data_IF_155896829641
#
_entry.id   IF_155896829641
#
_cell.length_a   1.000
_cell.length_b   1.000
_cell.length_c   1.000
_cell.angle_alpha   90.00
_cell.angle_beta   90.00
_cell.angle_gamma   90.00
#
_symmetry.space_group_name_H-M   'P 1'
#
loop_
_entity.id
_entity.type
_entity.pdbx_description
1 polymer ?
#
# COMPACT_ATOMS: atom_id res chain seq x y z
N UNK A 1 -0.95 -16.34 -3.75
CA UNK A 1 -2.25 -15.96 -2.70
C UNK A 1 -2.20 -14.11 -2.31
N UNK A 2 -1.23 -13.81 -2.35
CA UNK A 2 -1.15 -12.45 -1.73
C UNK A 2 -2.04 -11.67 -2.96
N UNK A 3 -1.85 -11.54 -4.35
CA UNK A 3 -2.49 -10.93 -5.27
C UNK A 3 -4.35 -11.41 -5.05
N UNK A 4 -4.41 -12.55 -5.01
CA UNK A 4 -5.92 -12.80 -5.02
C UNK A 4 -6.33 -12.29 -4.10
N UNK A 5 -6.38 -12.00 -2.66
CA UNK A 5 -6.37 -11.41 -1.36
C UNK A 5 -6.29 -10.00 -2.02
N UNK A 6 -5.63 -9.51 -2.71
CA UNK A 6 -5.62 -8.25 -2.80
C UNK A 6 -6.51 -7.53 -3.81
N UNK A 7 -6.81 -8.16 -4.85
CA UNK A 7 -7.65 -8.14 -5.98
C UNK A 7 -8.90 -8.34 -5.22
N UNK A 8 -9.30 -8.98 -4.61
CA UNK A 8 -10.86 -9.23 -3.70
C UNK A 8 -11.07 -7.64 -2.84
N UNK A 9 -10.27 -7.65 -1.68
CA UNK A 9 -9.98 -6.37 -1.15
C UNK A 9 -10.22 -4.70 -2.31
N UNK A 10 -9.53 -4.64 -3.30
CA UNK A 10 -9.59 -3.98 -4.55
C UNK A 10 -11.00 -3.62 -4.97
N UNK A 11 -11.51 -4.78 -4.80
CA UNK A 11 -13.22 -4.75 -5.65
C UNK A 11 -14.03 -4.30 -5.08
N UNK A 12 -13.93 -3.80 -3.77
CA UNK A 12 -14.74 -2.98 -3.11
C UNK A 12 -15.77 -3.29 -2.09
N UNK A 13 -15.71 -4.34 -1.32
CA UNK A 13 -16.22 -5.00 -0.40
C UNK A 13 -17.06 -4.18 0.85
N UNK A 14 -17.36 -2.96 0.71
CA UNK A 14 -18.34 -2.31 1.79
C UNK A 14 -17.02 -1.45 2.87
N UNK A 15 -15.69 -1.22 2.32
CA UNK A 15 -15.10 -0.34 2.67
C UNK A 15 -14.91 1.35 2.46
N UNK A 16 -14.76 1.91 3.74
CA UNK A 16 -15.12 3.49 3.54
C UNK A 16 -13.39 3.71 2.52
N UNK A 17 -12.46 3.54 2.88
CA UNK A 17 -11.15 3.94 1.92
C UNK A 17 -10.48 2.96 2.17
N UNK A 18 -9.32 2.84 1.02
CA UNK A 18 -8.71 1.67 1.05
C UNK A 18 -6.93 1.90 0.82
N UNK A 19 -5.97 1.77 1.73
CA UNK A 19 -4.81 2.07 1.67
C UNK A 19 -4.27 0.82 1.01
N UNK A 20 -3.50 0.76 -0.49
CA UNK A 20 -3.08 -0.25 -0.99
C UNK A 20 -1.13 -0.01 -0.99
N UNK A 21 -0.97 -0.81 0.24
CA UNK A 21 0.56 -0.69 0.39
C UNK A 21 1.14 -1.50 -0.27
N UNK A 22 0.71 -2.92 -0.61
CA UNK A 22 1.17 -3.38 -1.95
C UNK A 22 1.77 -2.62 -3.30
N UNK A 23 0.80 -2.11 -3.98
CA UNK A 23 0.90 -1.35 -4.81
C UNK A 23 1.62 -0.12 -4.71
N UNK A 24 1.96 0.48 -3.41
CA UNK A 24 3.08 1.80 -2.62
C UNK A 24 4.08 0.75 -2.77
N UNK A 25 4.59 -0.44 -1.92
CA UNK A 25 6.12 -1.05 -2.04
C UNK A 25 6.43 -2.20 -2.80
N UNK A 26 5.62 -2.23 -3.91
CA UNK A 26 6.35 -3.56 -5.12
C UNK A 26 7.18 -3.07 -5.76
N UNK A 27 8.08 -3.51 -6.49
CA UNK A 27 8.72 -3.39 -7.56
C UNK A 27 7.92 -3.42 -8.88
N UNK A 28 7.77 -2.08 -8.95
CA UNK A 28 7.20 -1.90 -10.61
C UNK A 28 7.66 -2.82 -11.53
N UNK A 29 8.81 -3.34 -12.03
CA UNK A 29 9.38 -4.14 -12.95
C UNK A 29 9.18 -5.86 -12.33
N UNK A 30 8.96 -5.77 -10.59
CA UNK A 30 8.59 -7.09 -10.33
C UNK A 30 7.66 -7.40 -9.58
N UNK A 31 5.88 -6.73 -10.06
CA UNK A 31 4.95 -6.81 -8.82
C UNK A 31 5.17 -7.80 -7.91
N UNK A 32 5.26 -9.05 -8.14
CA UNK A 32 5.56 -10.26 -7.14
C UNK A 32 6.62 -9.78 -5.93
N UNK A 33 7.28 -9.11 -5.71
CA UNK A 33 8.23 -8.24 -5.08
C UNK A 33 7.76 -7.28 -4.69
N UNK A 34 8.58 -6.61 -2.68
CA UNK A 34 8.84 -5.30 -2.58
C UNK A 34 10.08 -5.10 -3.13
N UNK A 35 10.00 -3.70 -3.71
CA UNK A 35 11.13 -2.91 -4.06
C UNK A 35 12.08 -3.18 -3.02
N UNK A 36 13.74 -3.13 -3.45
CA UNK A 36 14.97 -3.77 -2.47
C UNK A 36 15.00 -2.39 -1.43
N UNK A 37 14.82 -1.06 -1.78
CA UNK A 37 14.63 0.14 -0.98
C UNK A 37 13.78 0.08 0.04
N UNK A 38 12.94 -0.95 0.44
CA UNK A 38 11.73 -1.14 1.29
C UNK A 38 11.60 -2.23 2.04
N UNK A 39 12.46 -3.16 1.49
CA UNK A 39 12.81 -4.49 2.28
C UNK A 39 13.47 -4.53 3.26
N UNK A 40 13.31 -4.95 4.51
CA UNK A 40 14.14 -5.58 5.46
C UNK A 40 15.39 -6.33 5.11
N UNK A 41 15.01 -6.81 3.96
CA UNK A 41 16.39 -8.39 3.57
C UNK A 41 15.41 -9.77 3.88
N UNK A 42 14.43 -9.74 4.49
CA UNK A 42 13.27 -11.01 4.67
C UNK A 42 12.81 -11.71 3.52
N UNK A 43 12.62 -10.49 2.42
CA UNK A 43 11.45 -10.47 1.26
C UNK A 43 9.76 -10.44 1.85
N UNK A 44 9.97 -10.47 2.99
CA UNK A 44 8.60 -10.30 3.86
C UNK A 44 7.74 -9.02 4.31
N UNK A 45 9.12 -8.60 5.44
CA UNK A 45 8.81 -7.43 6.12
C UNK A 45 9.39 -6.21 5.49
N UNK A 46 8.25 -5.05 5.56
CA UNK A 46 9.42 -4.01 4.92
C UNK A 46 10.29 -3.55 6.40
N UNK A 47 11.39 -2.94 5.88
CA UNK A 47 12.42 -2.07 6.91
C UNK A 47 11.78 -0.89 6.37
N UNK A 48 12.82 -0.06 7.61
CA UNK A 48 12.77 1.51 8.19
C UNK A 48 11.71 2.72 6.85
N UNK A 49 12.66 2.33 6.25
CA UNK A 49 12.30 2.70 4.61
C UNK A 49 10.87 2.44 3.92
N UNK A 50 10.32 1.32 4.52
CA UNK A 50 9.23 0.81 3.95
C UNK A 50 7.88 1.24 5.09
N UNK A 51 8.57 1.23 5.69
CA UNK A 51 7.76 1.25 6.75
C UNK A 51 7.36 3.04 6.89
N UNK A 52 8.13 3.54 6.97
CA UNK A 52 7.66 5.42 6.54
C UNK A 52 7.45 5.42 6.03
N UNK A 53 7.43 5.03 4.47
CA UNK A 53 6.25 5.57 3.28
C UNK A 53 5.07 5.06 3.69
N UNK A 54 4.46 3.95 4.49
CA UNK A 54 3.79 3.31 4.50
C UNK A 54 3.11 3.87 5.57
N UNK A 55 3.20 4.45 6.48
CA UNK A 55 2.91 5.83 7.58
C UNK A 55 2.88 6.72 7.23
N UNK A 56 3.85 7.40 6.14
CA UNK A 56 3.32 8.79 5.11
C UNK A 56 1.79 8.37 4.48
N UNK A 57 1.68 7.11 3.22
CA UNK A 57 0.52 7.31 3.00
C UNK A 57 -0.69 6.89 3.95
N UNK A 58 -0.22 6.51 5.45
CA UNK A 58 -1.61 6.12 6.57
C UNK A 58 -1.82 7.42 6.99
N UNK A 59 -0.86 8.48 7.20
CA UNK A 59 -1.03 9.78 7.65
C UNK A 59 -2.13 10.40 6.87
N UNK A 60 -1.41 10.50 5.07
CA UNK A 60 -2.82 11.62 4.18
C UNK A 60 -3.56 11.19 4.36
N UNK A 61 -4.21 9.85 4.47
CA UNK A 61 -5.80 9.10 4.71
C UNK A 61 -6.49 9.52 5.56
N UNK A 62 -6.08 9.73 6.65
CA UNK A 62 -6.17 10.08 8.21
C UNK A 62 -6.45 11.61 8.25
N UNK A 63 -5.64 12.45 7.59
CA UNK A 63 -5.63 13.58 7.87
C UNK A 63 -6.63 14.55 6.84
N UNK A 64 -6.80 13.47 6.14
CA UNK A 64 -8.05 13.65 5.00
C UNK A 64 -9.49 13.25 5.45
N UNK A 65 -9.94 12.72 6.33
CA UNK A 65 -10.83 11.91 6.80
C UNK A 65 -11.30 12.34 7.64
N UNK A 66 -11.09 13.47 7.70
CA UNK A 66 -12.38 14.75 8.23
C UNK A 66 -12.82 15.48 7.15
N UNK A 67 -12.41 15.41 6.17
CA UNK A 67 -13.50 15.96 4.92
C UNK A 67 -13.64 14.98 3.67
N UNK A 68 -14.47 13.96 3.75
CA UNK A 68 -15.19 13.14 2.41
C UNK A 68 -14.13 12.75 1.43
N UNK A 69 -13.56 11.25 1.66
CA UNK A 69 -13.31 9.76 0.68
C UNK A 69 -12.62 10.63 -0.50
N UNK A 70 -10.94 10.68 -0.26
CA UNK A 70 -10.37 9.82 -1.20
C UNK A 70 -9.88 8.61 -1.76
N UNK A 71 -9.93 7.71 -2.67
CA UNK A 71 -8.91 7.15 -2.64
C UNK A 71 -7.64 7.00 -3.39
N UNK A 72 -6.66 7.85 -2.24
CA UNK A 72 -5.37 7.26 -2.58
C UNK A 72 -4.15 6.30 -3.47
N UNK A 73 -5.01 6.27 -4.62
CA UNK A 73 -3.80 5.21 -5.49
C UNK A 73 -2.11 6.10 -5.80
N UNK A 74 -1.20 5.75 -5.29
CA UNK A 74 -0.20 5.65 -6.15
C UNK A 74 -0.10 6.23 -7.38
N UNK A 75 0.54 7.12 -7.72
CA UNK A 75 0.54 7.40 -9.62
C UNK A 75 1.45 6.61 -10.50
N UNK A 76 0.46 6.22 -11.46
CA UNK A 76 1.02 5.07 -12.79
C UNK A 76 2.12 5.62 -13.17
#
# INVERSE_FOLDING_TARGET
MRQQVNAWIRDGNGFDAIIDFDALLRDPAHPTRMLPAFDSGDHLHPGDAGYAAMAEAAARVLDHATDAHPVVAAPR
#
